data_IF_323182788851
#
_entry.id   IF_323182788851
#
_cell.length_a   1.000
_cell.length_b   1.000
_cell.length_c   1.000
_cell.angle_alpha   90.00
_cell.angle_beta   90.00
_cell.angle_gamma   90.00
#
_symmetry.space_group_name_H-M   'P 1'
#
loop_
_entity.id
_entity.type
_entity.pdbx_description
1 polymer ?
#
# COMPACT_ATOMS: atom_id res chain seq x y z
N UNK A 1 12.14 -5.85 -25.55
CA UNK A 1 13.00 -6.24 -24.09
C UNK A 1 12.90 -7.70 -24.14
N UNK A 2 13.19 -8.52 -24.47
CA UNK A 2 13.22 -10.17 -23.23
C UNK A 2 12.65 -10.29 -22.34
N UNK A 3 12.12 -11.20 -22.09
CA UNK A 3 11.49 -11.29 -20.99
C UNK A 3 12.33 -11.65 -19.40
N UNK A 4 13.73 -12.05 -20.16
CA UNK A 4 14.75 -12.26 -19.55
C UNK A 4 15.69 -11.20 -18.78
N UNK A 5 15.77 -9.92 -19.60
CA UNK A 5 16.31 -8.65 -19.65
C UNK A 5 15.94 -7.94 -18.90
N UNK A 6 14.20 -8.03 -18.94
CA UNK A 6 13.24 -7.00 -17.88
C UNK A 6 13.12 -7.64 -16.58
N UNK A 7 13.48 -9.36 -16.35
CA UNK A 7 14.41 -9.93 -15.22
C UNK A 7 15.23 -9.30 -14.36
N UNK A 8 16.35 -9.46 -15.05
CA UNK A 8 17.51 -8.60 -14.47
C UNK A 8 17.54 -7.23 -14.30
N UNK A 9 16.74 -6.06 -15.46
CA UNK A 9 16.56 -4.72 -14.71
C UNK A 9 15.37 -4.50 -13.48
N UNK A 10 14.76 -5.54 -13.33
CA UNK A 10 13.95 -4.85 -11.82
C UNK A 10 14.55 -5.56 -11.01
N UNK A 11 14.97 -6.75 -11.08
CA UNK A 11 16.39 -7.30 -9.65
C UNK A 11 17.43 -5.79 -9.61
N UNK A 12 18.05 -5.56 -10.73
CA UNK A 12 19.17 -4.19 -10.32
C UNK A 12 18.21 -3.33 -10.17
N UNK A 13 16.95 -2.83 -10.51
CA UNK A 13 16.32 -1.60 -9.67
C UNK A 13 15.91 -2.23 -8.40
N UNK A 14 15.54 -3.39 -8.05
CA UNK A 14 15.15 -3.42 -6.46
C UNK A 14 16.41 -3.67 -5.46
N UNK A 15 17.54 -3.81 -6.23
CA UNK A 15 18.75 -4.56 -5.23
C UNK A 15 18.77 -2.97 -5.20
N UNK A 16 18.61 -2.03 -5.65
CA UNK A 16 19.09 -0.43 -5.64
C UNK A 16 18.31 0.05 -4.13
N UNK A 17 16.62 -0.23 -4.21
CA UNK A 17 16.40 0.14 -3.71
C UNK A 17 16.94 -0.48 -1.03
N UNK A 18 17.48 -1.59 -1.55
CA UNK A 18 17.53 -2.29 -0.08
C UNK A 18 18.74 -1.35 0.45
N UNK A 19 19.72 -0.64 -0.04
CA UNK A 19 20.22 0.37 0.63
C UNK A 19 19.68 1.42 1.97
N UNK A 20 18.99 1.79 1.45
CA UNK A 20 18.26 2.73 2.03
C UNK A 20 17.28 2.02 3.77
N UNK A 21 16.73 0.73 3.67
CA UNK A 21 16.35 -0.03 4.50
C UNK A 21 17.37 -0.62 5.15
N UNK A 22 18.78 -1.10 4.71
CA UNK A 22 19.96 -1.24 5.43
C UNK A 22 20.32 -0.01 6.45
N UNK A 23 20.74 1.45 5.66
CA UNK A 23 21.34 1.94 6.82
C UNK A 23 19.74 2.34 7.49
N UNK A 24 18.78 2.35 7.11
CA UNK A 24 17.54 3.26 8.32
C UNK A 24 17.53 1.51 9.76
N UNK A 25 17.46 0.67 9.13
CA UNK A 25 17.50 -0.41 10.04
C UNK A 25 19.01 -0.59 11.39
N UNK A 26 20.56 -0.65 10.21
CA UNK A 26 21.80 -0.42 10.62
C UNK A 26 21.76 0.73 11.45
N UNK A 27 21.53 1.85 11.24
CA UNK A 27 21.22 3.03 12.70
C UNK A 27 20.44 2.67 13.39
N UNK A 28 19.53 2.23 13.08
CA UNK A 28 18.37 1.95 14.29
C UNK A 28 18.71 1.30 15.53
N UNK A 29 19.60 0.19 14.96
CA UNK A 29 19.97 -1.06 15.45
C UNK A 29 21.58 -0.75 16.43
N UNK A 30 22.51 0.44 15.94
CA UNK A 30 23.16 0.69 16.20
C UNK A 30 22.84 1.92 17.15
N UNK A 31 21.77 2.78 17.47
CA UNK A 31 21.12 3.62 18.28
C UNK A 31 20.14 3.29 19.15
N UNK A 32 20.13 1.87 18.86
CA UNK A 32 18.75 1.04 20.17
C UNK A 32 17.85 1.92 19.29
N UNK A 33 17.12 2.27 18.58
CA UNK A 33 16.19 3.28 18.14
C UNK A 33 15.68 2.56 16.86
N UNK A 34 15.27 1.04 17.33
CA UNK A 34 14.42 -0.06 15.90
C UNK A 34 12.96 0.54 16.46
N UNK A 35 12.25 1.10 16.72
CA UNK A 35 10.93 1.46 16.35
C UNK A 35 10.99 3.07 15.83
N UNK A 36 11.62 3.80 16.00
CA UNK A 36 11.40 5.23 14.63
C UNK A 36 12.21 4.46 13.23
N UNK A 37 12.99 3.86 13.72
CA UNK A 37 13.38 2.78 12.40
C UNK A 37 12.57 1.68 11.60
N UNK A 38 11.36 1.45 11.98
CA UNK A 38 10.14 1.12 11.66
C UNK A 38 9.41 2.24 11.47
N UNK A 39 9.38 3.33 11.83
CA UNK A 39 8.63 4.10 11.53
C UNK A 39 9.13 5.14 9.81
N UNK A 40 10.29 5.24 9.65
CA UNK A 40 11.29 5.67 8.81
C UNK A 40 11.50 4.66 7.92
N UNK A 41 10.89 3.45 7.69
CA UNK A 41 10.76 2.77 6.96
C UNK A 41 9.33 2.68 6.43
N UNK A 42 8.41 3.13 7.22
CA UNK A 42 7.06 3.06 6.93
C UNK A 42 7.25 4.19 5.42
N UNK A 43 8.09 5.08 5.53
CA UNK A 43 8.34 6.49 4.20
C UNK A 43 8.96 5.56 3.70
N UNK A 44 10.24 4.77 3.70
CA UNK A 44 10.81 3.72 2.62
C UNK A 44 10.35 3.12 2.14
N UNK A 45 9.63 1.89 2.29
CA UNK A 45 9.42 0.81 1.43
C UNK A 45 8.19 1.40 0.54
N UNK A 46 7.21 2.32 0.48
CA UNK A 46 6.27 2.71 -0.49
C UNK A 46 7.00 3.41 -1.94
N UNK A 47 8.36 4.36 -1.31
CA UNK A 47 9.01 4.66 -2.55
C UNK A 47 9.70 3.48 -3.25
N UNK A 48 10.18 2.78 -2.27
CA UNK A 48 10.77 1.23 -3.00
C UNK A 48 9.85 0.46 -3.75
N UNK A 49 8.42 0.33 -3.61
CA UNK A 49 7.53 -0.56 -4.29
C UNK A 49 6.96 0.33 -5.44
N UNK A 50 7.39 1.66 -5.22
CA UNK A 50 7.09 2.65 -6.44
C UNK A 50 8.18 2.99 -7.71
N UNK A 51 9.12 2.54 -7.43
CA UNK A 51 10.61 2.61 -8.04
C UNK A 51 10.41 2.57 -9.77
N UNK A 52 9.67 1.56 -9.79
CA UNK A 52 9.34 1.16 -11.24
C UNK A 52 8.18 1.82 -11.95
N UNK A 53 7.75 2.80 -11.29
CA UNK A 53 6.31 3.08 -11.64
C UNK A 53 6.43 4.81 -12.10
N UNK A 54 5.90 5.21 -13.48
CA UNK A 54 6.18 6.52 -14.03
C UNK A 54 4.66 7.53 -14.20
N UNK A 55 5.13 8.69 -13.76
CA UNK A 55 4.10 9.49 -14.02
C UNK A 55 4.26 10.46 -14.77
N UNK A 56 3.74 10.23 -16.32
CA UNK A 56 3.76 11.23 -17.16
C UNK A 56 5.10 11.17 -17.65
N UNK A 57 5.89 9.71 -17.79
CA UNK A 57 7.24 9.47 -17.80
C UNK A 57 8.40 9.62 -17.27
N UNK A 58 8.15 10.02 -15.64
CA UNK A 58 8.96 10.33 -14.75
C UNK A 58 8.46 9.56 -13.45
N UNK A 59 9.40 9.07 -12.86
CA UNK A 59 9.64 7.88 -11.77
C UNK A 59 9.61 9.31 -10.70
N UNK A 60 10.22 10.32 -11.04
CA UNK A 60 11.04 10.87 -9.42
C UNK A 60 9.32 12.26 -9.21
N UNK A 61 8.76 12.25 -9.98
CA UNK A 61 7.59 13.24 -9.82
C UNK A 61 6.76 12.59 -8.79
N UNK A 62 6.42 10.77 -9.16
CA UNK A 62 5.82 10.38 -8.71
C UNK A 62 5.81 10.05 -7.45
N UNK A 63 7.54 9.49 -7.68
CA UNK A 63 7.96 9.18 -5.89
C UNK A 63 7.91 10.63 -4.94
N UNK A 64 8.47 11.91 -5.67
CA UNK A 64 8.25 12.72 -4.61
C UNK A 64 7.08 13.16 -4.40
N UNK A 65 5.75 13.10 -5.26
CA UNK A 65 4.11 13.11 -4.72
C UNK A 65 4.06 12.18 -3.69
N UNK A 66 4.82 10.70 -4.10
CA UNK A 66 4.21 10.03 -3.04
C UNK A 66 4.96 10.25 -1.89
N UNK A 67 6.20 10.69 -1.63
CA UNK A 67 6.54 11.14 -0.37
C UNK A 67 6.07 12.41 0.52
N UNK A 68 5.25 13.22 -0.45
CA UNK A 68 4.66 14.92 0.32
C UNK A 68 3.34 14.14 1.18
N UNK A 69 2.91 12.96 0.07
CA UNK A 69 1.49 12.96 0.57
C UNK A 69 1.41 12.11 1.73
N UNK A 70 2.41 10.88 1.99
CA UNK A 70 3.03 10.10 2.77
C UNK A 70 3.39 10.86 4.09
N UNK A 71 3.89 12.22 4.49
CA UNK A 71 4.06 13.15 5.39
C UNK A 71 2.95 13.59 5.61
N UNK A 72 1.56 14.07 4.76
CA UNK A 72 0.81 14.98 5.30
C UNK A 72 -0.08 13.91 5.30
N UNK A 73 -0.40 12.52 5.16
CA UNK A 73 -1.41 11.09 5.81
C UNK A 73 -0.59 10.68 6.89
N UNK A 74 0.66 10.84 7.32
CA UNK A 74 1.30 10.19 8.48
C UNK A 74 0.90 11.96 9.74
N UNK A 75 0.99 13.00 9.40
CA UNK A 75 0.88 14.15 10.69
C UNK A 75 -0.57 13.85 10.94
N UNK A 76 -1.93 14.21 9.32
CA UNK A 76 -2.73 14.61 9.92
C UNK A 76 -3.87 13.15 10.45
N UNK A 77 -3.12 12.04 9.90
CA UNK A 77 -3.80 10.58 10.50
C UNK A 77 -3.78 10.31 12.14
N UNK A 78 -2.09 11.19 12.66
CA UNK A 78 -2.07 10.92 13.95
C UNK A 78 -2.44 11.67 14.59
N UNK A 79 -2.97 13.04 14.12
CA UNK A 79 -4.18 13.64 14.78
C UNK A 79 -5.40 13.90 15.01
N UNK A 80 -5.86 12.22 14.32
CA UNK A 80 -6.91 11.56 14.15
C UNK A 80 -7.68 11.45 15.59
N UNK A 81 -7.94 12.06 16.77
CA UNK A 81 -8.01 11.93 18.04
C UNK A 81 -9.43 11.23 18.05
N UNK A 82 -10.77 10.90 17.83
CA UNK A 82 -11.72 10.29 17.51
C UNK A 82 -12.03 9.42 16.39
N UNK A 83 -12.62 8.07 16.98
CA UNK A 83 -12.76 7.06 16.14
C UNK A 83 -13.33 7.85 14.49
N UNK A 84 -14.46 8.66 15.00
CA UNK A 84 -15.14 9.20 13.58
C UNK A 84 -14.47 9.59 12.64
N UNK A 85 -13.33 10.87 13.38
CA UNK A 85 -12.52 10.95 12.49
C UNK A 85 -11.70 10.46 11.36
N UNK A 86 -11.35 8.87 12.24
CA UNK A 86 -10.15 8.45 11.52
C UNK A 86 -11.56 7.24 10.59
N UNK A 87 -12.59 7.01 10.92
CA UNK A 87 -13.48 5.94 10.22
C UNK A 87 -13.47 7.16 8.99
N UNK A 88 -13.93 8.52 9.09
CA UNK A 88 -14.99 8.77 7.91
C UNK A 88 -13.46 9.80 7.07
N UNK A 89 -12.70 9.76 7.26
CA UNK A 89 -11.09 9.74 6.72
C UNK A 89 -10.78 8.64 5.89
N UNK A 90 -10.85 7.50 6.67
CA UNK A 90 -10.52 6.14 5.47
C UNK A 90 -11.70 5.96 4.46
N UNK A 91 -13.00 6.47 4.77
CA UNK A 91 -14.00 6.37 3.84
C UNK A 91 -13.85 7.42 2.79
N UNK A 92 -13.30 8.10 2.82
CA UNK A 92 -12.78 9.34 2.12
C UNK A 92 -11.95 9.13 0.74
N UNK A 93 -10.37 8.17 1.49
CA UNK A 93 -9.57 7.54 0.84
C UNK A 93 -9.88 6.49 0.21
N UNK A 94 -10.98 5.87 0.66
CA UNK A 94 -11.75 4.48 -0.16
C UNK A 94 -12.49 4.92 -1.31
N UNK A 95 -13.21 6.40 -1.33
CA UNK A 95 -14.03 6.71 -2.15
C UNK A 95 -12.55 7.40 -3.24
N UNK A 96 -11.64 8.21 -2.73
CA UNK A 96 -10.62 8.62 -3.59
C UNK A 96 -9.89 7.66 -4.84
N UNK A 97 -9.18 6.69 -3.42
CA UNK A 97 -8.94 5.57 -4.22
C UNK A 97 -9.95 4.94 -5.40
N UNK A 98 -11.27 5.15 -5.12
CA UNK A 98 -11.89 4.14 -6.10
C UNK A 98 -12.18 5.18 -7.63
N UNK A 99 -12.20 6.65 -7.16
CA UNK A 99 -12.55 6.72 -8.57
C UNK A 99 -11.14 7.26 -9.19
N UNK A 100 -9.90 7.77 -8.36
CA UNK A 100 -8.71 7.79 -9.09
C UNK A 100 -8.08 6.94 -9.71
N UNK A 101 -7.98 5.73 -9.63
CA UNK A 101 -7.84 4.37 -9.71
C UNK A 101 -8.69 3.79 -11.21
N UNK A 102 -9.49 4.08 -11.13
CA UNK A 102 -9.80 3.92 -12.49
C UNK A 102 -9.64 5.14 -13.76
N UNK A 103 -9.46 6.37 -13.29
CA UNK A 103 -8.86 7.04 -14.28
C UNK A 103 -7.34 6.80 -14.29
N UNK A 104 -6.67 6.48 -13.29
CA UNK A 104 -5.18 6.82 -13.45
C UNK A 104 -4.28 5.91 -12.71
N UNK A 105 -4.40 4.58 -13.00
CA UNK A 105 -4.04 3.49 -12.01
C UNK A 105 -2.48 3.54 -10.96
N UNK A 106 -1.73 5.00 -11.78
CA UNK A 106 -0.49 5.15 -10.92
C UNK A 106 -0.50 6.10 -9.76
N UNK A 107 -1.57 7.13 -10.63
CA UNK A 107 -2.16 8.00 -9.38
C UNK A 107 -3.10 7.44 -8.28
N UNK A 108 -4.07 6.49 -8.76
CA UNK A 108 -4.47 5.61 -8.00
C UNK A 108 -3.71 4.92 -6.75
N UNK A 109 -2.30 4.43 -7.27
CA UNK A 109 -1.50 4.11 -6.36
C UNK A 109 -0.81 5.10 -5.51
N UNK A 110 -1.05 6.04 -5.95
CA UNK A 110 0.03 7.36 -4.80
C UNK A 110 -1.38 7.35 -3.29
N UNK A 111 -2.74 7.62 -3.73
CA UNK A 111 -3.53 7.55 -3.21
C UNK A 111 -3.98 5.97 -2.12
N UNK A 112 -3.33 4.66 -2.43
CA UNK A 112 -3.55 4.12 -2.08
C UNK A 112 -2.13 4.12 -0.89
N UNK A 113 -1.25 4.80 -1.12
CA UNK A 113 -0.08 4.58 -0.06
C UNK A 113 -0.87 5.66 0.71
N UNK A 114 -0.96 6.86 0.61
CA UNK A 114 -1.66 7.81 1.10
C UNK A 114 -2.49 7.34 2.14
N UNK A 115 -3.58 6.76 1.78
CA UNK A 115 -4.43 5.90 2.83
C UNK A 115 -4.01 4.64 3.52
N UNK A 116 -2.84 3.71 3.09
CA UNK A 116 -2.01 2.95 3.92
C UNK A 116 -1.69 4.08 5.47
N UNK A 117 -0.51 5.23 5.11
CA UNK A 117 -0.21 5.83 5.82
C UNK A 117 -1.20 6.83 6.72
N UNK A 118 -2.44 7.47 6.35
CA UNK A 118 -3.34 7.73 6.58
C UNK A 118 -3.91 6.79 8.39
N UNK A 119 -4.45 5.41 7.78
CA UNK A 119 -4.60 4.43 9.01
C UNK A 119 -3.33 3.83 9.42
N UNK A 120 -2.61 3.51 9.70
CA UNK A 120 -1.27 3.82 10.25
C UNK A 120 -0.96 4.49 11.61
N UNK A 121 -0.75 5.34 11.06
CA UNK A 121 -0.65 6.64 11.87
C UNK A 121 -2.02 7.15 12.79
N UNK A 122 -3.25 6.81 12.12
CA UNK A 122 -4.42 7.21 13.06
C UNK A 122 -4.82 6.12 13.71
N UNK A 123 -4.51 4.61 13.90
CA UNK A 123 -4.15 3.42 15.00
C UNK A 123 -3.26 4.19 16.28
N UNK A 124 -2.37 4.82 15.94
CA UNK A 124 -1.65 5.80 16.72
C UNK A 124 -1.08 7.50 16.78
N UNK A 125 -2.80 7.83 17.24
CA UNK A 125 -3.07 9.24 17.45
C UNK A 125 -2.28 9.49 18.69
N UNK A 126 -1.94 10.92 18.79
CA UNK A 126 -1.50 11.58 20.20
C UNK A 126 -1.33 13.32 19.87
N UNK A 127 -0.89 14.02 20.37
CA UNK A 127 -0.51 15.40 20.06
C UNK A 127 0.46 15.89 18.75
N UNK A 128 0.66 17.34 18.42
CA UNK A 128 0.63 17.54 17.63
C UNK A 128 2.06 17.51 17.59
N UNK A 129 3.09 17.22 18.62
CA UNK A 129 4.40 16.81 18.80
C UNK A 129 4.72 15.43 18.21
N UNK A 130 3.79 14.73 18.78
CA UNK A 130 3.63 13.35 18.32
C UNK A 130 3.47 12.89 16.62
N UNK A 131 2.77 13.92 16.69
CA UNK A 131 2.24 13.85 14.73
C UNK A 131 3.03 14.53 13.96
N UNK A 132 4.20 15.65 14.54
CA UNK A 132 5.05 16.22 13.48
C UNK A 132 6.52 15.23 14.20
N UNK A 133 6.96 14.81 15.06
CA UNK A 133 7.60 13.61 14.99
C UNK A 133 7.55 12.01 14.23
N UNK A 134 6.12 11.98 14.10
CA UNK A 134 6.02 10.83 13.00
C UNK A 134 5.98 10.81 11.34
N UNK A 135 5.52 12.44 11.41
CA UNK A 135 5.59 12.59 10.04
C UNK A 135 6.80 13.18 9.35
N UNK A 136 7.73 13.65 10.28
CA UNK A 136 9.27 13.88 10.52
C UNK A 136 9.82 12.60 10.53
N UNK A 137 9.52 11.43 10.91
CA UNK A 137 10.63 9.70 10.52
C UNK A 137 10.05 9.47 9.29
N UNK A 138 8.92 9.38 9.13
CA UNK A 138 8.38 9.10 7.80
C UNK A 138 9.08 10.19 6.60
N UNK A 139 8.66 10.81 6.62
CA UNK A 139 9.48 11.79 5.74
C UNK A 139 11.09 11.81 5.62
N UNK A 140 11.65 11.56 6.45
CA UNK A 140 13.22 11.43 6.81
C UNK A 140 13.74 9.94 6.07
N UNK A 141 12.61 8.77 6.49
CA UNK A 141 13.02 7.12 5.49
C UNK A 141 12.67 7.52 3.96
N UNK A 142 11.89 8.18 4.10
CA UNK A 142 11.03 8.42 2.59
C UNK A 142 12.63 8.91 1.67
N UNK A 143 12.66 10.24 2.05
CA UNK A 143 13.69 10.73 1.57
C UNK A 143 15.41 10.73 1.23
N UNK A 144 15.31 9.78 2.49
CA UNK A 144 17.18 8.28 2.12
C UNK A 144 16.73 7.65 0.89
N UNK A 145 15.21 6.94 1.03
CA UNK A 145 14.96 6.08 -0.11
C UNK A 145 14.99 6.80 -1.62
N UNK A 146 14.47 7.82 -1.29
CA UNK A 146 14.54 8.37 -3.36
C UNK A 146 15.47 9.21 -3.35
N UNK A 147 16.53 9.19 -2.46
CA UNK A 147 17.71 10.00 -2.78
C UNK A 147 18.70 8.83 -3.51
N UNK A 148 18.78 8.04 -2.44
CA UNK A 148 19.25 6.79 -2.98
C UNK A 148 18.71 5.98 -4.32
N UNK A 149 17.67 5.94 -4.44
CA UNK A 149 17.01 5.85 -5.87
C UNK A 149 17.69 6.63 -7.17
N UNK A 150 17.66 8.38 -7.23
CA UNK A 150 17.78 9.15 -7.68
C UNK A 150 19.80 9.01 -8.11
N UNK A 151 20.56 8.80 -7.01
CA UNK A 151 21.47 8.43 -7.21
C UNK A 151 22.43 7.28 -8.05
N UNK A 152 21.51 6.03 -7.77
CA UNK A 152 22.13 4.36 -7.80
C UNK A 152 21.05 4.04 -9.22
N UNK A 153 20.37 4.88 -9.61
CA UNK A 153 19.50 4.28 -11.02
C UNK A 153 19.31 5.36 -12.04
N UNK A 154 21.05 5.05 -12.76
CA UNK A 154 21.23 6.16 -13.95
C UNK A 154 20.21 5.97 -15.13
N UNK A 155 18.61 6.03 -14.81
CA UNK A 155 17.60 6.15 -15.74
C UNK A 155 17.64 7.79 -16.05
N UNK A 156 17.16 7.73 -17.31
CA UNK A 156 16.51 9.38 -17.46
C UNK A 156 15.29 9.94 -16.68
N UNK A 157 14.68 8.65 -16.28
CA UNK A 157 13.30 8.91 -15.48
C UNK A 157 13.72 9.28 -14.20
N UNK A 158 14.74 8.92 -13.93
CA UNK A 158 14.69 9.60 -11.77
C UNK A 158 15.55 11.20 -12.40
N UNK A 159 15.70 12.02 -13.42
CA UNK A 159 16.11 13.28 -13.41
C UNK A 159 15.34 14.54 -12.74
N UNK A 160 15.74 15.14 -11.66
CA UNK A 160 15.47 15.85 -11.66
C UNK A 160 14.69 17.24 -12.16
N UNK A 161 15.44 17.10 -13.69
CA UNK A 161 14.61 18.14 -15.10
C UNK A 161 13.54 17.81 -15.82
N UNK A 162 13.19 16.08 -15.16
CA UNK A 162 11.64 15.77 -15.05
C UNK A 162 10.53 16.26 -14.40
N UNK A 163 11.14 17.24 -13.03
CA UNK A 163 9.78 17.87 -12.60
C UNK A 163 9.43 18.85 -13.48
N UNK A 164 10.26 19.66 -13.91
CA UNK A 164 9.53 20.76 -14.97
C UNK A 164 8.99 20.74 -15.63
N UNK A 165 8.96 19.34 -16.02
CA UNK A 165 7.35 19.44 -17.21
C UNK A 165 6.22 18.81 -17.12
N UNK A 166 5.55 19.49 -15.64
CA UNK A 166 4.15 19.94 -15.07
C UNK A 166 3.00 20.34 -16.29
N UNK A 167 2.44 19.92 -17.16
CA UNK A 167 1.50 20.43 -17.24
C UNK A 167 0.09 20.35 -16.72
N UNK A 168 -0.24 21.05 -15.81
CA UNK A 168 -1.40 21.50 -14.83
C UNK A 168 -2.45 20.55 -15.74
N UNK A 169 -2.57 21.48 -16.87
CA UNK A 169 -3.83 21.71 -17.90
C UNK A 169 -4.01 19.88 -18.68
N UNK A 170 -3.12 19.33 -18.46
CA UNK A 170 -3.36 17.71 -18.77
C UNK A 170 -3.47 17.21 -17.74
N UNK A 171 -3.56 17.29 -16.30
CA UNK A 171 -4.06 16.71 -15.03
C UNK A 171 -5.38 17.16 -15.62
N UNK A 172 -5.77 18.27 -15.34
CA UNK A 172 -7.75 18.76 -15.50
C UNK A 172 -8.11 18.40 -16.54
N UNK A 173 -7.52 18.04 -18.31
CA UNK A 173 -8.16 18.20 -18.90
C UNK A 173 -8.52 16.15 -18.92
N UNK A 174 -7.69 15.37 -18.22
CA UNK A 174 -8.09 14.24 -18.06
C UNK A 174 -8.89 13.66 -17.01
N UNK A 175 -9.01 15.09 -15.89
CA UNK A 175 -10.04 15.07 -15.07
C UNK A 175 -11.55 14.91 -15.63
N UNK A 176 -11.74 16.31 -16.33
CA UNK A 176 -12.84 16.65 -16.96
C UNK A 176 -13.42 15.63 -18.01
N UNK A 177 -12.21 14.73 -18.85
CA UNK A 177 -12.97 13.59 -19.66
C UNK A 177 -13.37 11.96 -18.91
N UNK A 178 -13.08 12.11 -17.42
CA UNK A 178 -12.90 10.87 -16.60
C UNK A 178 -14.08 11.11 -15.89
N UNK A 179 -14.85 12.35 -15.84
CA UNK A 179 -15.44 12.85 -15.24
C UNK A 179 -17.76 12.59 -15.64
N UNK A 180 -17.30 11.54 -16.66
CA UNK A 180 -18.09 10.84 -17.23
C UNK A 180 -17.90 9.58 -16.48
N UNK A 181 -18.98 10.12 -14.91
CA UNK A 181 -18.85 8.50 -14.48
C UNK A 181 -19.32 7.59 -15.04
N UNK A 182 -18.93 6.17 -15.22
CA UNK A 182 -19.41 4.92 -15.73
C UNK A 182 -20.49 4.47 -14.50
N UNK A 183 -21.56 4.00 -14.92
CA UNK A 183 -22.44 3.46 -14.10
C UNK A 183 -21.86 2.50 -12.93
N UNK A 184 -20.66 1.37 -13.61
CA UNK A 184 -19.96 0.52 -12.29
C UNK A 184 -19.10 1.59 -11.64
N UNK A 185 -18.73 2.53 -12.20
CA UNK A 185 -17.43 3.81 -11.18
C UNK A 185 -18.01 3.85 -10.13
N UNK A 186 -19.98 4.52 -9.83
CA UNK A 186 -20.65 4.99 -9.47
C UNK A 186 -20.72 4.23 -8.09
N UNK A 187 -21.16 2.96 -8.25
CA UNK A 187 -21.10 1.51 -7.96
C UNK A 187 -19.90 1.47 -6.89
N UNK A 188 -19.30 1.11 -7.56
CA UNK A 188 -17.79 0.16 -7.26
C UNK A 188 -17.30 1.95 -5.58
N UNK A 189 -17.54 2.91 -5.75
CA UNK A 189 -17.74 4.45 -5.23
C UNK A 189 -18.44 3.87 -4.19
N UNK A 190 -19.70 3.90 -3.84
CA UNK A 190 -20.41 3.58 -3.34
C UNK A 190 -20.11 2.44 -1.92
N UNK A 191 -19.83 1.07 -2.52
CA UNK A 191 -19.83 -0.01 -1.59
C UNK A 191 -17.98 0.11 -1.43
N UNK A 192 -17.02 0.68 -1.98
CA UNK A 192 -15.88 0.74 -1.32
C UNK A 192 -16.10 1.72 -0.31
N UNK A 193 -16.94 2.61 0.23
CA UNK A 193 -17.46 3.46 0.61
C UNK A 193 -17.71 2.77 2.19
N UNK A 194 -18.85 1.94 2.10
CA UNK A 194 -19.77 1.21 2.78
C UNK A 194 -18.59 0.14 3.22
N UNK A 195 -18.07 -0.30 2.98
CA UNK A 195 -17.12 -1.44 2.99
C UNK A 195 -16.12 -1.40 4.15
N UNK A 196 -15.66 -0.08 3.84
CA UNK A 196 -14.74 0.94 4.52
C UNK A 196 -15.15 1.29 6.05
N UNK A 197 -16.02 1.64 5.83
CA UNK A 197 -16.42 2.35 7.20
C UNK A 197 -17.39 0.89 8.05
N UNK A 198 -18.26 0.10 7.50
CA UNK A 198 -18.18 -1.01 7.92
C UNK A 198 -17.52 -2.27 8.40
N UNK A 199 -16.51 -2.45 7.93
CA UNK A 199 -15.00 -3.07 8.09
C UNK A 199 -13.96 -2.54 9.34
N UNK A 200 -14.41 -1.31 9.56
CA UNK A 200 -13.17 -0.95 10.64
C UNK A 200 -14.60 -0.08 11.87
N UNK A 201 -15.84 -0.17 11.50
CA UNK A 201 -16.47 -0.25 12.71
C UNK A 201 -16.83 -2.13 13.51
N UNK A 202 -16.24 -2.73 12.20
CA UNK A 202 -16.39 -4.09 12.86
C UNK A 202 -15.45 -5.02 13.84
N UNK A 203 -14.17 -4.12 13.09
CA UNK A 203 -12.46 -4.17 14.00
C UNK A 203 -12.68 -3.47 15.25
N UNK A 204 -13.01 -2.54 15.52
CA UNK A 204 -13.42 -1.50 17.08
C UNK A 204 -14.51 -2.03 17.66
N UNK A 205 -15.36 -2.70 17.04
CA UNK A 205 -16.66 -3.17 17.86
C UNK A 205 -16.14 -4.49 18.62
N UNK A 206 -14.86 -4.97 17.93
CA UNK A 206 -14.67 -6.85 18.73
C UNK A 206 -13.05 -6.44 19.07
N UNK A 207 -13.16 -5.11 19.32
CA UNK A 207 -11.82 -4.44 20.01
C UNK A 207 -9.97 -5.37 19.53
N UNK A 208 -10.10 -5.19 18.01
CA UNK A 208 -9.07 -6.12 17.52
C UNK A 208 -7.84 -5.16 17.39
N UNK A 209 -6.99 -6.24 17.95
CA UNK A 209 -5.35 -5.32 17.32
C UNK A 209 -5.04 -5.39 16.31
N UNK A 210 -4.47 -3.84 16.38
CA UNK A 210 -3.47 -4.02 14.87
C UNK A 210 -4.89 -3.81 13.56
N UNK A 211 -6.26 -3.29 14.00
CA UNK A 211 -7.59 -3.72 13.20
C UNK A 211 -6.90 -2.61 12.13
N UNK A 212 -6.46 -1.74 11.43
CA UNK A 212 -5.43 -1.01 10.74
C UNK A 212 -5.46 -1.49 9.33
N UNK A 213 -4.43 -2.84 9.94
CA UNK A 213 -4.84 -3.84 8.58
C UNK A 213 -6.15 -3.89 8.15
N UNK A 214 -7.31 -3.99 8.15
CA UNK A 214 -8.68 -4.65 7.62
C UNK A 214 -8.43 -3.64 6.61
N UNK A 215 -8.73 -2.11 6.41
CA UNK A 215 -9.03 -1.26 5.89
C UNK A 215 -7.91 -1.05 4.81
N UNK A 216 -6.38 -1.47 5.53
CA UNK A 216 -5.41 -1.94 3.79
C UNK A 216 -5.57 -2.64 3.50
N UNK A 217 -5.88 -3.97 3.62
CA UNK A 217 -6.40 -5.01 3.08
C UNK A 217 -7.64 -5.05 1.78
N UNK A 218 -8.67 -4.37 2.34
CA UNK A 218 -9.67 -3.90 1.70
C UNK A 218 -9.37 -3.25 0.59
N UNK A 219 -8.23 -2.29 0.43
CA UNK A 219 -8.16 -1.47 -0.57
C UNK A 219 -7.29 -2.14 -1.30
N UNK A 220 -6.23 -3.08 -0.95
CA UNK A 220 -5.59 -3.54 -1.42
C UNK A 220 -6.45 -4.68 -2.51
N UNK A 221 -7.16 -5.46 -2.06
CA UNK A 221 -7.92 -6.17 -2.76
C UNK A 221 -8.72 -5.36 -4.03
N UNK A 222 -9.46 -4.46 -3.57
CA UNK A 222 -10.06 -3.53 -4.29
C UNK A 222 -9.43 -3.33 -5.90
N UNK A 223 -9.70 -3.17 -7.25
CA UNK A 223 -9.10 -2.76 -8.57
C UNK A 223 -10.34 -2.37 -9.15
N UNK A 224 -9.97 -1.64 -10.31
CA UNK A 224 -10.30 -1.25 -11.23
C UNK A 224 -11.51 -2.15 -12.15
N UNK A 225 -11.13 -3.15 -12.28
CA UNK A 225 -11.11 -4.27 -13.16
C UNK A 225 -11.99 -5.57 -12.10
N UNK A 226 -12.92 -6.02 -12.47
CA UNK A 226 -13.74 -7.03 -11.24
C UNK A 226 -12.53 -8.48 -11.42
N UNK A 227 -12.30 -8.57 -12.41
CA UNK A 227 -11.76 -10.25 -12.58
C UNK A 227 -10.28 -10.23 -11.28
N UNK A 228 -9.48 -8.97 -12.17
CA UNK A 228 -8.64 -8.74 -10.90
C UNK A 228 -8.61 -8.49 -9.09
N UNK A 229 -9.83 -8.21 -9.01
CA UNK A 229 -9.79 -8.06 -7.95
C UNK A 229 -10.27 -9.09 -7.54
N UNK A 230 -11.35 -9.89 -7.78
CA UNK A 230 -11.83 -11.52 -7.32
C UNK A 230 -10.73 -12.12 -7.28
N UNK A 231 -9.52 -12.31 -8.16
CA UNK A 231 -8.45 -13.11 -8.14
C UNK A 231 -7.66 -12.42 -7.21
N UNK A 232 -7.44 -11.48 -6.44
CA UNK A 232 -6.56 -10.66 -5.23
C UNK A 232 -6.84 -11.02 -3.90
N UNK A 233 -8.14 -11.11 -4.07
CA UNK A 233 -8.92 -11.98 -2.28
C UNK A 233 -8.05 -13.09 -2.11
N UNK A 234 -8.36 -14.18 -3.00
CA UNK A 234 -8.22 -15.31 -2.52
C UNK A 234 -6.42 -15.36 -2.23
N UNK A 235 -5.61 -14.82 -3.52
CA UNK A 235 -4.43 -14.71 -2.87
C UNK A 235 -3.62 -13.52 -2.33
N UNK A 236 -4.63 -12.74 -1.66
CA UNK A 236 -4.19 -11.82 -0.47
C UNK A 236 -3.97 -12.65 0.78
N UNK A 237 -5.44 -13.46 0.89
CA UNK A 237 -6.19 -14.19 2.83
C UNK A 237 -4.57 -15.33 2.46
N UNK A 238 -4.31 -16.20 1.13
CA UNK A 238 -3.56 -17.39 1.01
C UNK A 238 -2.27 -16.74 1.48
N UNK A 239 -1.90 -16.12 0.87
CA UNK A 239 -0.48 -15.22 0.97
C UNK A 239 0.05 -14.83 2.25
N UNK A 240 -1.01 -14.35 2.53
CA UNK A 240 -0.95 -13.71 4.36
C UNK A 240 -1.04 -15.27 5.25
N UNK A 241 -1.50 -15.72 5.51
CA UNK A 241 -1.49 -16.91 5.95
C UNK A 241 0.18 -17.44 6.00
N UNK A 242 0.63 -18.00 4.67
CA UNK A 242 1.92 -18.55 4.44
C UNK A 242 2.91 -17.23 4.81
N UNK A 243 2.45 -16.15 4.59
CA UNK A 243 3.82 -15.31 5.24
C UNK A 243 4.19 -15.20 6.22
N UNK A 244 2.56 -15.35 7.26
CA UNK A 244 2.79 -15.38 8.46
C UNK A 244 2.90 -16.82 9.33
N UNK A 245 3.01 -18.01 8.83
CA UNK A 245 3.18 -19.07 9.17
C UNK A 245 5.03 -18.85 8.92
N UNK A 246 5.34 -18.59 8.27
CA UNK A 246 6.63 -18.66 7.55
C UNK A 246 7.53 -17.66 8.63
N UNK A 247 6.85 -16.51 8.89
CA UNK A 247 7.50 -15.84 9.63
C UNK A 247 7.43 -16.01 11.50
N UNK A 248 6.49 -16.71 11.98
CA UNK A 248 6.20 -17.21 12.90
C UNK A 248 7.24 -18.27 13.15
N UNK A 249 7.19 -19.20 12.54
CA UNK A 249 8.37 -20.61 12.08
C UNK A 249 9.84 -19.96 12.38
N UNK A 250 10.12 -18.82 12.05
CA UNK A 250 11.52 -18.41 11.32
C UNK A 250 11.97 -17.74 12.92
N UNK A 251 10.95 -16.98 13.36
CA UNK A 251 11.09 -16.34 14.51
C UNK A 251 10.98 -17.11 15.64
N UNK A 252 10.20 -18.43 15.70
CA UNK A 252 10.62 -18.90 16.63
C UNK A 252 12.17 -19.76 16.60
N UNK A 253 12.06 -20.62 15.74
CA UNK A 253 14.00 -21.40 15.81
C UNK A 253 15.34 -20.54 15.79
N UNK A 254 14.79 -18.99 15.31
CA UNK A 254 16.46 -18.34 14.37
C UNK A 254 16.32 -17.44 15.91
N UNK A 255 17.12 -17.13 17.22
CA UNK A 255 16.96 -16.57 17.88
C UNK A 255 18.30 -15.52 17.78
N UNK A 256 18.69 -15.52 16.45
CA UNK A 256 20.10 -14.57 16.13
C UNK A 256 19.38 -12.82 15.78
N UNK A 257 19.23 -12.07 16.31
CA UNK A 257 19.09 -11.12 15.45
C UNK A 257 19.58 -10.40 14.64
N UNK A 258 20.76 -10.64 14.01
CA UNK A 258 21.48 -10.77 12.52
C UNK A 258 20.60 -11.71 11.22
N UNK A 259 20.42 -12.66 11.81
CA UNK A 259 19.81 -13.46 10.68
C UNK A 259 18.51 -13.26 10.53
N UNK A 260 17.53 -12.59 11.49
CA UNK A 260 16.31 -12.08 11.12
C UNK A 260 16.27 -10.84 10.46
N UNK A 261 17.37 -10.10 10.52
CA UNK A 261 17.50 -9.17 9.59
C UNK A 261 17.76 -9.27 8.47
N UNK A 262 18.73 -10.54 8.23
CA UNK A 262 19.15 -11.03 6.93
C UNK A 262 18.27 -11.43 6.21
N UNK A 263 16.96 -12.11 6.58
CA UNK A 263 16.20 -12.63 6.10
C UNK A 263 14.86 -11.71 5.90
N UNK A 264 14.76 -10.62 6.90
CA UNK A 264 13.81 -9.25 6.45
C UNK A 264 14.40 -8.48 5.19
N UNK A 265 15.55 -8.71 5.36
CA UNK A 265 16.27 -7.68 3.96
C UNK A 265 15.76 -8.56 2.44
N UNK A 266 16.58 -9.99 2.79
CA UNK A 266 16.13 -11.04 1.67
C UNK A 266 14.55 -10.85 1.12
N UNK A 267 13.84 -10.63 1.95
CA UNK A 267 12.30 -10.75 1.60
C UNK A 267 11.60 -9.09 1.06
N UNK A 268 12.17 -8.46 1.95
CA UNK A 268 11.75 -6.99 1.18
C UNK A 268 12.30 -6.81 -0.63
N UNK A 269 13.82 -7.70 -0.94
CA UNK A 269 14.19 -7.62 -1.87
C UNK A 269 13.46 -8.30 -2.78
N UNK A 270 13.42 -9.04 -2.39
CA UNK A 270 12.32 -10.14 -3.21
C UNK A 270 10.99 -9.76 -3.55
N UNK A 271 9.90 -8.98 -2.79
CA UNK A 271 8.99 -8.16 -2.44
C UNK A 271 8.92 -7.02 -3.49
N UNK A 272 10.11 -6.46 -3.35
CA UNK A 272 10.45 -5.00 -4.51
C UNK A 272 10.59 -5.62 -6.14
N UNK A 273 11.24 -7.06 -6.23
CA UNK A 273 11.40 -7.29 -7.14
C UNK A 273 10.04 -8.06 -7.88
N UNK A 274 9.42 -8.72 -7.59
CA UNK A 274 8.13 -9.09 -7.37
C UNK A 274 6.83 -8.05 -7.72
N UNK A 275 6.68 -7.08 -7.13
CA UNK A 275 6.02 -5.84 -7.02
C UNK A 275 6.30 -4.99 -8.51
N UNK A 276 7.60 -4.71 -9.31
CA UNK A 276 7.51 -4.35 -10.25
C UNK A 276 7.17 -5.58 -11.60
N UNK A 277 6.68 -6.94 -11.43
CA UNK A 277 6.08 -7.48 -12.24
C UNK A 277 4.92 -8.30 -11.99
N UNK A 278 4.17 -7.67 -11.27
CA UNK A 278 3.02 -7.89 -10.65
C UNK A 278 1.48 -8.31 -11.83
N UNK A 279 1.89 -7.44 -12.87
CA UNK A 279 1.07 -7.85 -14.37
C UNK A 279 1.27 -9.51 -14.88
N UNK A 280 2.82 -9.55 -14.76
CA UNK A 280 3.00 -11.05 -15.60
C UNK A 280 3.33 -12.29 -13.71
N UNK A 281 3.28 -11.64 -13.05
CA UNK A 281 3.66 -12.68 -11.92
C UNK A 281 2.42 -12.61 -10.69
N UNK A 282 2.81 -14.07 -9.88
CA UNK A 282 1.51 -14.64 -9.11
C UNK A 282 1.50 -13.25 -7.39
N UNK A 283 0.46 -12.88 -7.47
CA UNK A 283 0.09 -11.93 -6.45
C UNK A 283 0.43 -12.22 -5.33
N UNK A 284 -0.32 -13.88 -4.88
CA UNK A 284 0.24 -14.82 -3.70
C UNK A 284 1.71 -14.39 -3.42
N UNK A 285 2.72 -15.10 -4.13
CA UNK A 285 4.25 -14.85 -3.88
C UNK A 285 3.87 -13.48 -3.48
N UNK A 286 3.58 -12.34 -4.19
CA UNK A 286 4.33 -10.80 -3.51
C UNK A 286 3.31 -11.06 -2.25
N UNK A 287 2.16 -10.98 -1.93
CA UNK A 287 1.96 -11.39 -0.76
C UNK A 287 2.81 -12.01 0.76
N UNK A 288 3.11 -12.90 -0.32
CA UNK A 288 3.75 -13.73 0.85
C UNK A 288 4.90 -12.89 1.77
N UNK A 289 5.93 -12.45 0.36
CA UNK A 289 6.80 -11.98 0.81
C UNK A 289 6.57 -10.28 1.43
N UNK A 290 5.87 -9.38 1.24
CA UNK A 290 5.44 -9.30 2.04
C UNK A 290 4.97 -8.86 2.95
N UNK A 291 4.52 -9.67 3.55
CA UNK A 291 4.07 -10.14 4.88
C UNK A 291 4.90 -10.69 5.86
N UNK A 292 5.88 -11.71 5.39
CA UNK A 292 7.41 -12.01 5.90
C UNK A 292 8.05 -11.07 6.14
N UNK A 293 8.17 -10.09 5.58
CA UNK A 293 9.01 -8.78 5.29
C UNK A 293 8.44 -7.74 6.95
N UNK A 294 7.25 -7.78 6.68
CA UNK A 294 6.58 -6.66 7.64
C UNK A 294 6.47 -7.74 9.01
N UNK A 295 6.53 -9.09 9.16
CA UNK A 295 6.01 -9.87 10.24
C UNK A 295 7.53 -9.54 10.87
N UNK A 296 8.79 -9.62 10.12
CA UNK A 296 9.94 -10.01 10.76
C UNK A 296 10.64 -8.17 11.11
N UNK A 297 9.98 -7.36 10.12
CA UNK A 297 10.52 -5.94 10.87
C UNK A 297 10.07 -5.75 12.07
N UNK A 298 8.70 -6.37 12.48
CA UNK A 298 7.82 -5.93 13.51
C UNK A 298 8.67 -6.51 14.81
N UNK A 299 8.71 -7.91 14.41
CA UNK A 299 9.90 -8.69 15.35
C UNK A 299 11.06 -7.96 15.70
N UNK A 300 11.51 -7.53 15.00
CA UNK A 300 12.52 -6.72 15.31
C UNK A 300 12.86 -5.61 16.04
N UNK A 301 11.94 -5.18 16.13
CA UNK A 301 12.25 -3.95 17.03
C UNK A 301 11.36 -3.71 18.31
N UNK A 302 11.19 -5.50 18.74
CA UNK A 302 11.03 -5.84 20.13
C UNK A 302 9.60 -5.40 20.11
N UNK A 303 8.90 -5.24 19.79
CA UNK A 303 7.08 -4.66 20.14
C UNK A 303 5.95 -6.23 19.70
N UNK A 304 7.15 -7.30 20.44
CA UNK A 304 5.58 -8.46 20.81
C UNK A 304 4.91 -8.26 21.71
N UNK A 305 3.78 -7.45 20.97
CA UNK A 305 2.78 -7.30 22.08
C UNK A 305 1.62 -8.44 21.48
N UNK A 306 1.56 -9.29 22.00
CA UNK A 306 0.75 -10.62 21.70
C UNK A 306 0.78 -11.25 20.37
N UNK A 307 0.03 -11.74 19.64
CA UNK A 307 0.03 -12.22 18.56
C UNK A 307 0.13 -11.72 16.89
N UNK A 308 1.38 -10.59 16.80
CA UNK A 308 1.02 -10.15 15.94
C UNK A 308 0.47 -11.11 14.21
N UNK A 309 1.11 -11.97 14.17
CA UNK A 309 0.73 -13.13 13.12
C UNK A 309 -0.08 -13.45 12.97
N UNK A 310 -1.11 -13.96 13.97
CA UNK A 310 -2.95 -13.88 14.53
C UNK A 310 -3.44 -12.27 13.62
N UNK A 311 -3.48 -11.78 14.45
CA UNK A 311 -3.99 -10.50 14.46
C UNK A 311 -3.90 -10.05 12.83
N UNK A 312 -2.79 -10.65 12.88
CA UNK A 312 -2.67 -9.32 10.49
C UNK A 312 -3.52 -10.54 9.90
N UNK A 313 -3.58 -11.79 10.26
CA UNK A 313 -4.16 -13.12 9.58
C UNK A 313 -5.90 -12.24 9.90
N UNK A 314 -6.24 -12.64 11.12
CA UNK A 314 -7.85 -12.14 11.51
C UNK A 314 -8.26 -10.85 10.57
N UNK A 315 -7.74 -10.06 10.85
CA UNK A 315 -7.48 -8.58 9.82
C UNK A 315 -7.71 -8.68 8.21
N UNK A 316 -6.16 -9.37 7.82
CA UNK A 316 -6.36 -9.48 6.49
C UNK A 316 -8.03 -10.67 6.19
N UNK A 317 -8.51 -11.31 6.65
CA UNK A 317 -9.36 -12.30 6.60
C UNK A 317 -10.80 -11.67 6.54
N UNK A 318 -10.83 -10.58 7.38
CA UNK A 318 -12.30 -9.54 7.35
C UNK A 318 -12.19 -8.68 6.70
N UNK A 319 -11.02 -8.33 6.23
CA UNK A 319 -11.09 -6.50 5.51
C UNK A 319 -10.66 -7.83 3.29
N UNK A 320 -10.47 -8.95 3.43
CA UNK A 320 -10.66 -9.59 2.59
C UNK A 320 -12.38 -9.91 1.72
N UNK A 321 -13.10 -10.09 3.20
CA UNK A 321 -14.60 -10.77 3.15
C UNK A 321 -15.01 -9.39 3.14
N UNK A 322 -14.92 -8.15 3.32
CA UNK A 322 -15.38 -6.75 2.97
C UNK A 322 -15.12 -6.77 1.42
N UNK A 323 -14.18 -6.68 1.22
CA UNK A 323 -13.64 -6.59 -0.41
C UNK A 323 -14.20 -6.94 -1.17
N UNK A 324 -14.31 -8.85 -0.77
CA UNK A 324 -15.45 -9.60 -1.50
C UNK A 324 -16.57 -8.81 -1.65
N UNK A 325 -17.37 -8.56 -0.51
CA UNK A 325 -18.52 -8.40 -0.93
C UNK A 325 -18.63 -7.11 -1.35
N UNK A 326 -17.94 -6.19 -1.56
CA UNK A 326 -18.00 -4.36 -2.08
C UNK A 326 -18.12 -5.25 -3.45
N UNK A 327 -17.04 -5.91 -3.91
CA UNK A 327 -17.31 -6.57 -5.63
C UNK A 327 -18.30 -6.86 -6.21
N UNK A 328 -18.72 -7.45 -5.56
CA UNK A 328 -20.04 -8.74 -5.83
C UNK A 328 -21.23 -7.91 -5.91
N UNK A 329 -21.42 -6.70 -4.78
CA UNK A 329 -22.44 -5.87 -4.74
C UNK A 329 -22.89 -4.82 -5.52
N UNK A 330 -21.06 -4.68 -5.70
CA UNK A 330 -20.98 -3.26 -7.05
C UNK A 330 -21.47 -3.62 -8.25
N UNK A 331 -20.69 -5.13 -9.16
CA UNK A 331 -21.31 -5.76 -10.07
C UNK A 331 -22.64 -6.20 -10.52
N UNK A 332 -23.52 -6.60 -9.24
CA UNK A 332 -24.47 -6.70 -8.89
C UNK A 332 -25.97 -5.75 -9.61
N UNK A 333 -25.57 -4.70 -8.20
CA UNK A 333 -25.99 -2.96 -8.63
C UNK A 333 -25.76 -2.15 -9.91
N UNK A 334 -24.63 -2.56 -10.33
CA UNK A 334 -24.24 -2.21 -12.01
C UNK A 334 -25.31 -3.09 -13.00
N UNK A 335 -25.19 -4.37 -13.13
CA UNK A 335 -25.89 -5.48 -13.90
C UNK A 335 -27.61 -4.98 -13.40
N UNK A 336 -28.29 -4.76 -12.23
CA UNK A 336 -29.89 -4.37 -12.17
C UNK A 336 -29.93 -3.03 -13.03
N UNK A 337 -29.04 -2.22 -12.78
CA UNK A 337 -29.04 -0.69 -13.02
C UNK A 337 -29.20 -0.41 -14.52
N UNK A 338 -28.68 -1.68 -15.01
CA UNK A 338 -28.29 -1.94 -17.01
C UNK A 338 -29.40 -2.04 -17.27
N UNK A 339 -29.93 -3.64 -16.67
CA UNK A 339 -31.40 -3.83 -16.90
C UNK A 339 -32.55 -3.11 -16.93
N UNK A 340 -32.67 -2.28 -15.91
CA UNK A 340 -33.20 -1.45 -15.75
C UNK A 340 -33.72 0.25 -16.61
N UNK A 341 -32.33 0.24 -16.96
CA UNK A 341 -32.03 0.90 -17.52
C UNK A 341 -32.20 0.84 -19.38
N UNK A 342 -32.92 -0.48 -19.84
CA UNK A 342 -32.76 -0.88 -21.02
C UNK A 342 -31.40 -1.00 -22.35
N UNK A 343 -30.83 -0.41 -21.54
CA UNK A 343 -28.97 -0.44 -22.24
C UNK A 343 -28.59 -2.20 -21.71
N UNK A 344 -28.87 -3.13 -22.46
CA UNK A 344 -28.70 -4.42 -22.57
C UNK A 344 -27.06 -4.57 -23.82
N UNK A 345 -26.36 -4.13 -22.95
CA UNK A 345 -24.90 -3.85 -23.43
C UNK A 345 -24.21 -4.29 -22.37
N UNK A 346 -24.68 -5.96 -22.26
CA UNK A 346 -23.70 -7.05 -21.75
C UNK A 346 -22.25 -7.03 -21.48
N UNK A 347 -21.81 -5.88 -22.93
CA UNK A 347 -19.94 -6.29 -23.42
C UNK A 347 -19.29 -5.34 -22.34
N UNK A 348 -19.97 -4.47 -21.57
CA UNK A 348 -19.26 -3.55 -21.01
C UNK A 348 -18.46 -3.75 -19.85
N UNK A 349 -18.97 -5.21 -19.32
CA UNK A 349 -19.06 -5.42 -17.56
C UNK A 349 -17.73 -6.51 -17.87
N UNK A 350 -17.13 -7.14 -19.22
CA UNK A 350 -15.86 -7.49 -18.80
C UNK A 350 -14.43 -6.63 -18.96
#
# INVERSE_FOLDING_TARGET
MNSTQQLRHDMRLALCCVPAILIIFGIGLATQHLREASVMASGALPLAFGASKTWEGSSAKLLLATLLSLGLCAFFGALTGSLLLFISGSMLFAAGYAVISGINGTAGWVVQQSAIAWMISGYFPGDISHAASRAGLVMLGGTVQLMLICLLVRSGDFRLQSLTRFTWRSAVRRLKHASRPKIHLRWSVVFAVIAMGTALLTVHHFSLQNGYWTGMTLLLCLRSHFRESLLRVPARTLGTLSGCLAAGILSHNVHQPALLAAAFILSAYIAFTLSYRLANGSYFVFTFFVTLMVVLMISLTGLVQGNVAADRLLATAIGSGFALAAILLTRLAAAMQAKLSGKADFETLY
#
